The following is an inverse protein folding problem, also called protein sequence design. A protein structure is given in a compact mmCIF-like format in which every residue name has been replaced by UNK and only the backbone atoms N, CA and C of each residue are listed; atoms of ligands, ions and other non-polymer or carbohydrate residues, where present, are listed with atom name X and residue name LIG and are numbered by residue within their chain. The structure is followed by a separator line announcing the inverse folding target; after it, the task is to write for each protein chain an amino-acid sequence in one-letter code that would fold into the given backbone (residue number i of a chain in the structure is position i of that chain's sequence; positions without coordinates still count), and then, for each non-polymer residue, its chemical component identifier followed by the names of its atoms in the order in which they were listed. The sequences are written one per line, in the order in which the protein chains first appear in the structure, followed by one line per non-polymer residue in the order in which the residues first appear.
data_IF_246121595479
#
_entry.id   IF_246121595479
#
_cell.length_a   1.000
_cell.length_b   1.000
_cell.length_c   1.000
_cell.angle_alpha   90.00
_cell.angle_beta   90.00
_cell.angle_gamma   90.00
#
_symmetry.space_group_name_H-M   'P 1'
#
loop_
_entity.id
_entity.type
_entity.pdbx_description
1 polymer ?
#
# COMPACT_ATOMS: atom_id res chain seq x y z
N UNK A 1 1.64 1.91 0.02
CA UNK A 1 2.43 2.60 -0.37
C UNK A 1 2.65 3.61 0.85
N UNK A 2 3.87 4.61 0.21
CA UNK A 2 4.41 5.69 1.34
C UNK A 2 3.48 7.03 1.08
N UNK A 3 3.14 7.82 2.17
CA UNK A 3 2.35 9.37 1.83
C UNK A 3 2.78 9.73 3.06
N UNK A 4 2.34 11.12 3.18
CA UNK A 4 1.90 12.10 4.34
C UNK A 4 0.24 12.85 4.28
N UNK A 5 -0.06 12.70 5.77
CA UNK A 5 -1.55 13.55 5.22
C UNK A 5 -1.58 14.84 4.87
N UNK A 6 -0.35 15.89 5.40
CA UNK A 6 -0.48 16.97 5.04
C UNK A 6 -0.21 17.34 3.48
N UNK A 7 -0.01 16.45 2.46
CA UNK A 7 0.23 16.41 1.49
C UNK A 7 -0.90 17.31 0.70
N UNK A 8 -0.20 18.23 -0.31
CA UNK A 8 -1.18 19.25 -0.86
C UNK A 8 -1.75 18.41 -1.85
N UNK A 9 -1.44 17.29 -2.59
CA UNK A 9 -2.39 17.28 -3.70
C UNK A 9 -2.15 15.44 -4.12
N UNK A 10 -0.96 15.50 -4.94
CA UNK A 10 -0.67 13.66 -5.24
C UNK A 10 -0.84 12.59 -4.18
N UNK A 11 -0.65 12.32 -3.16
CA UNK A 11 -1.01 11.84 -1.91
C UNK A 11 -2.47 11.65 -1.73
N UNK A 12 -3.24 12.71 -1.69
CA UNK A 12 -4.80 12.21 -1.35
C UNK A 12 -5.33 11.76 -3.04
N UNK A 13 -4.97 11.55 -3.96
CA UNK A 13 -5.24 10.82 -5.28
C UNK A 13 -4.74 9.72 -5.34
N UNK A 14 -3.49 9.38 -5.07
CA UNK A 14 -3.11 8.44 -4.88
C UNK A 14 -3.76 7.40 -3.71
N UNK A 15 -3.88 7.72 -2.54
CA UNK A 15 -5.22 7.08 -1.75
C UNK A 15 -6.60 7.01 -2.81
N UNK A 16 -6.74 8.14 -2.60
CA UNK A 16 -7.94 8.07 -3.16
C UNK A 16 -7.92 6.70 -5.06
N UNK A 17 -6.84 6.66 -5.19
CA UNK A 17 -6.54 5.17 -6.32
C UNK A 17 -6.93 4.24 -5.52
N UNK A 18 -6.12 4.29 -4.82
CA UNK A 18 -6.56 2.65 -3.39
C UNK A 18 -7.54 2.53 -3.33
N UNK A 19 -8.18 3.15 -2.87
CA UNK A 19 -9.53 3.24 -2.62
C UNK A 19 -10.34 2.32 -3.20
N UNK A 20 -10.25 3.04 -4.79
CA UNK A 20 -10.93 2.42 -5.94
C UNK A 20 -10.55 1.25 -6.13
N UNK A 21 -9.49 0.62 -6.23
CA UNK A 21 -9.05 -0.49 -6.30
C UNK A 21 -9.43 -1.37 -5.67
N UNK A 22 -9.57 -0.91 -3.95
CA UNK A 22 -10.23 -1.64 -3.07
C UNK A 22 -11.28 -2.32 -3.16
N UNK A 23 -12.11 -1.19 -3.78
CA UNK A 23 -13.87 -1.61 -4.11
C UNK A 23 -13.94 -2.23 -5.50
N UNK A 24 -13.01 -1.91 -6.46
CA UNK A 24 -13.07 -2.90 -7.54
C UNK A 24 -12.58 -4.74 -7.20
N UNK A 25 -11.84 -4.72 -6.35
CA UNK A 25 -11.14 -6.10 -6.13
C UNK A 25 -11.83 -6.23 -4.62
N UNK A 26 -12.84 -6.73 -4.46
CA UNK A 26 -13.37 -6.56 -3.33
C UNK A 26 -13.04 -8.26 -2.80
N UNK A 27 -12.32 -8.38 -2.29
CA UNK A 27 -11.41 -9.65 -1.78
C UNK A 27 -10.88 -9.51 -0.69
N UNK A 28 -11.13 -10.13 0.45
CA UNK A 28 -10.73 -10.09 1.74
C UNK A 28 -9.50 -10.63 2.32
N UNK A 29 -8.92 -11.43 1.15
CA UNK A 29 -7.48 -11.26 1.37
C UNK A 29 -6.78 -10.43 0.60
N UNK A 30 -7.42 -9.83 -0.01
CA UNK A 30 -6.36 -8.18 -0.51
C UNK A 30 -6.32 -7.26 0.74
N UNK A 31 -5.56 -7.03 0.98
CA UNK A 31 -5.44 -6.09 2.07
C UNK A 31 -3.87 -4.70 1.14
N UNK A 32 -4.64 -3.45 1.76
CA UNK A 32 -3.82 -2.45 1.40
C UNK A 32 -2.91 -1.69 2.58
N UNK A 33 -2.06 -1.13 2.27
CA UNK A 33 -1.25 -0.85 3.44
C UNK A 33 -0.97 0.93 2.71
N UNK A 34 -0.93 1.84 3.96
CA UNK A 34 -0.37 2.69 3.66
C UNK A 34 0.59 3.62 4.95
N UNK A 35 1.73 3.78 4.84
CA UNK A 35 2.28 3.81 5.51
C UNK A 35 3.25 5.53 5.51
N UNK A 36 2.85 6.50 6.38
CA UNK A 36 3.32 7.92 6.42
C UNK A 36 4.97 7.97 6.17
N UNK A 37 5.34 9.15 5.74
CA UNK A 37 6.82 9.04 5.83
C UNK A 37 6.80 10.84 6.43
N UNK A 38 6.12 10.85 7.58
CA UNK A 38 5.93 12.15 8.12
C UNK A 38 5.39 12.04 9.42
N UNK A 39 6.14 10.75 10.15
CA UNK A 39 5.28 10.28 11.76
C UNK A 39 4.81 11.21 12.80
N UNK A 40 6.16 12.23 12.45
CA UNK A 40 5.71 13.88 14.02
C UNK A 40 4.90 14.50 13.56
N UNK A 41 4.33 14.24 12.62
CA UNK A 41 2.61 15.39 12.08
C UNK A 41 1.52 14.08 12.19
N UNK A 42 2.15 12.64 11.43
CA UNK A 42 0.99 11.54 11.17
C UNK A 42 0.78 10.38 12.39
N UNK A 43 0.51 11.22 13.36
CA UNK A 43 0.06 10.30 14.92
C UNK A 43 -1.21 9.28 14.41
N UNK A 44 -1.31 8.61 15.14
CA UNK A 44 -2.39 7.70 15.00
C UNK A 44 -3.91 8.09 14.76
N UNK A 45 -3.94 9.40 15.86
CA UNK A 45 -5.53 9.77 15.91
C UNK A 45 -5.61 10.95 14.61
N UNK A 46 -4.50 11.68 13.87
CA UNK A 46 -4.30 11.97 12.51
C UNK A 46 -4.55 11.28 11.54
N UNK A 47 -4.14 9.47 11.78
CA UNK A 47 -3.95 8.97 10.47
C UNK A 47 -5.77 8.23 10.39
N UNK A 48 -6.33 7.96 11.32
CA UNK A 48 -7.69 7.32 11.52
C UNK A 48 -8.81 8.82 11.03
N UNK A 49 -8.19 9.98 11.37
CA UNK A 49 -8.76 10.55 10.64
C UNK A 49 -8.99 11.29 9.03
N UNK A 50 -7.34 10.81 8.54
CA UNK A 50 -7.34 11.09 7.38
C UNK A 50 -7.83 9.94 7.04
N UNK A 51 -8.01 8.80 7.41
CA UNK A 51 -8.42 6.98 6.37
C UNK A 51 -10.24 7.30 6.35
N UNK A 52 -10.87 8.01 7.57
CA UNK A 52 -12.72 8.48 7.38
C UNK A 52 -12.93 9.26 6.08
N UNK A 53 -11.94 9.71 5.58
CA UNK A 53 -12.01 10.69 4.45
C UNK A 53 -12.33 9.67 3.24
N UNK A 54 -11.80 8.86 3.29
CA UNK A 54 -11.83 7.92 2.41
C UNK A 54 -12.96 6.46 2.58
N UNK A 55 -13.47 6.50 3.79
CA UNK A 55 -14.40 5.89 4.40
C UNK A 55 -13.24 4.19 4.35
N UNK A 56 -12.48 4.15 4.50
CA UNK A 56 -11.23 2.91 4.51
C UNK A 56 -12.06 1.97 5.81
N UNK A 57 -12.00 0.89 5.32
CA UNK A 57 -12.58 -0.38 6.29
C UNK A 57 -10.57 -0.74 7.12
N UNK A 58 -10.87 -0.70 8.44
CA UNK A 58 -9.78 -1.13 8.83
C UNK A 58 -9.03 -2.45 8.70
N UNK A 59 -10.13 -3.48 8.60
CA UNK A 59 -9.74 -4.73 8.30
C UNK A 59 -8.98 -4.78 6.57
N UNK A 60 -9.36 -3.83 5.81
CA UNK A 60 -8.64 -4.03 4.58
C UNK A 60 -7.64 -3.13 4.03
N UNK A 61 -7.86 -2.40 4.89
CA UNK A 61 -6.65 -0.80 4.64
C UNK A 61 -5.80 -0.34 5.76
N UNK A 62 -4.84 -0.27 6.19
CA UNK A 62 -4.21 -0.09 7.32
C UNK A 62 -3.23 1.13 7.03
N UNK A 63 -3.22 2.63 8.09
CA UNK A 63 -2.68 3.94 7.64
C UNK A 63 -2.04 3.43 8.69
N UNK A 64 -0.24 3.03 8.80
CA UNK A 64 0.36 2.82 9.64
C UNK A 64 1.04 4.52 9.50
N UNK A 65 1.92 4.29 10.79
CA UNK A 65 2.77 5.27 11.02
C UNK A 65 4.04 4.50 12.23
N UNK A 66 5.05 4.69 12.19
CA UNK A 66 6.34 4.56 13.27
C UNK A 66 7.57 5.84 13.15
N UNK A 67 8.79 4.96 13.74
CA UNK A 67 9.99 5.77 14.22
C UNK A 67 10.63 5.55 12.49
N UNK A 68 10.69 7.00 11.80
CA UNK A 68 11.42 7.26 10.37
C UNK A 68 12.25 6.54 10.20
N UNK A 69 13.29 5.98 10.76
CA UNK A 69 14.16 5.31 11.36
C UNK A 69 13.84 3.55 10.78
N UNK A 70 12.76 3.46 11.41
CA UNK A 70 12.35 1.80 10.39
C UNK A 70 11.70 2.11 9.16
N UNK A 71 10.96 3.32 9.08
CA UNK A 71 9.91 4.15 7.74
C UNK A 71 11.20 3.80 6.89
N UNK A 72 12.33 4.61 6.96
CA UNK A 72 12.88 4.65 5.89
C UNK A 72 13.69 2.67 6.00
N UNK A 73 14.11 2.33 6.21
CA UNK A 73 14.55 0.88 6.47
C UNK A 73 13.34 -0.08 5.54
N UNK A 74 12.23 -0.04 5.89
CA UNK A 74 11.08 -0.93 5.71
C UNK A 74 11.20 0.17 3.92
N UNK A 75 11.20 1.40 3.56
CA UNK A 75 11.21 1.59 2.16
C UNK A 75 12.39 1.17 1.49
N UNK A 76 13.41 1.19 2.24
CA UNK A 76 14.60 1.03 1.21
C UNK A 76 14.78 -0.83 1.11
N UNK A 77 14.84 -1.42 2.11
CA UNK A 77 15.08 -3.09 2.19
C UNK A 77 14.01 -3.15 1.91
N UNK A 78 12.48 -3.42 2.25
CA UNK A 78 11.32 -3.66 1.45
C UNK A 78 10.74 -3.62 0.53
N UNK A 79 10.50 -2.61 0.33
CA UNK A 79 9.95 -2.11 -1.11
C UNK A 79 11.19 -1.40 -1.98
N UNK A 80 11.72 -1.66 -1.84
CA UNK A 80 12.90 -0.78 -2.89
C UNK A 80 12.83 0.39 -3.18
N UNK A 81 11.98 1.62 -2.73
CA UNK A 81 11.39 2.89 -2.75
C UNK A 81 12.76 3.84 -1.51
N UNK A 82 12.98 4.91 -2.32
CA UNK A 82 13.55 6.10 -1.55
C UNK A 82 12.39 7.03 -0.90
N UNK A 83 12.85 6.72 0.72
CA UNK A 83 11.76 7.38 1.61
C UNK A 83 12.78 8.69 2.53
N UNK A 84 12.03 9.93 2.04
CA UNK A 84 12.57 10.98 2.86
C UNK A 84 11.47 11.65 3.50
N UNK A 85 11.86 12.62 4.88
CA UNK A 85 10.44 13.11 5.30
C UNK A 85 9.56 14.01 4.56
N UNK A 86 9.02 13.95 4.08
CA UNK A 86 7.50 15.02 3.20
C UNK A 86 7.89 14.37 2.03
N UNK A 87 9.03 13.74 1.44
CA UNK A 87 8.87 13.22 0.19
C UNK A 87 8.47 11.60 -0.03
N UNK A 88 7.83 11.51 -0.91
CA UNK A 88 6.96 10.40 -1.12
C UNK A 88 6.92 9.62 -2.84
N UNK A 89 7.00 8.55 -2.92
CA UNK A 89 7.08 7.49 -4.18
C UNK A 89 5.43 7.41 -4.83
N UNK A 90 4.89 7.74 -5.91
CA UNK A 90 3.93 7.65 -6.41
C UNK A 90 3.42 6.16 -6.98
N UNK A 91 4.29 5.44 -6.03
CA UNK A 91 3.84 3.79 -6.72
C UNK A 91 3.49 2.86 -5.55
N UNK A 92 2.22 2.44 -6.04
CA UNK A 92 2.05 1.33 -4.92
C UNK A 92 2.44 -0.60 -5.14
N UNK A 93 3.21 -1.03 -4.57
CA UNK A 93 4.00 -2.27 -4.67
C UNK A 93 3.52 -3.20 -3.90
N UNK A 94 3.36 -4.41 -4.70
CA UNK A 94 2.28 -5.58 -4.36
C UNK A 94 3.34 -6.32 -3.68
N UNK A 95 2.94 -7.35 -2.60
CA UNK A 95 3.32 -8.10 -2.21
C UNK A 95 2.55 -9.48 -1.98
N UNK A 96 3.03 -11.08 -2.29
CA UNK A 96 2.34 -11.91 -2.00
C UNK A 96 2.36 -12.39 -0.54
N UNK A 97 1.90 -13.31 -0.37
CA UNK A 97 1.72 -13.89 1.35
C UNK A 97 2.51 -14.30 1.81
N UNK A 98 3.44 -14.75 1.11
CA UNK A 98 5.21 -14.64 1.51
C UNK A 98 5.98 -13.39 1.85
N UNK A 99 5.67 -12.47 1.65
CA UNK A 99 6.14 -11.27 1.71
C UNK A 99 7.42 -10.84 0.73
N UNK A 100 6.77 -11.41 -0.75
CA UNK A 100 8.33 -11.33 -1.88
C UNK A 100 7.41 -9.83 -2.72
N UNK A 101 8.24 -9.17 -2.97
CA UNK A 101 8.06 -7.95 -3.45
C UNK A 101 7.67 -8.41 -4.95
N UNK A 102 6.13 -8.55 -5.57
CA UNK A 102 5.90 -9.22 -7.38
C UNK A 102 5.82 -8.00 -8.24
N UNK A 103 5.88 -6.82 -7.54
CA UNK A 103 5.67 -5.30 -8.50
C UNK A 103 5.74 -4.04 -8.18
N UNK A 104 5.70 -3.17 -8.72
CA UNK A 104 5.33 -1.64 -8.22
C UNK A 104 5.01 -0.83 -9.63
N UNK A 105 4.16 -0.18 -9.35
CA UNK A 105 3.79 0.58 -10.39
C UNK A 105 2.82 2.12 -9.70
N UNK A 106 3.20 3.05 -10.91
CA UNK A 106 2.57 4.14 -10.98
C UNK A 106 1.33 4.20 -10.53
N UNK A 107 0.88 5.00 -9.35
CA UNK A 107 -0.84 5.16 -9.08
C UNK A 107 -2.03 6.03 -9.68
N UNK A 108 -1.15 6.92 -10.25
CA UNK A 108 -1.92 8.07 -10.92
C UNK A 108 -2.07 8.39 -12.16
N UNK A 109 -0.80 6.85 -13.33
CA UNK A 109 -0.86 6.26 -14.64
C UNK A 109 -2.25 5.26 -14.90
N UNK A 110 -3.35 5.86 -15.38
CA UNK A 110 -4.48 4.72 -16.10
C UNK A 110 -3.61 3.17 -16.46
N UNK A 111 -3.08 3.61 -17.06
CA UNK A 111 -2.62 1.78 -17.91
C UNK A 111 -1.32 1.30 -16.67
N UNK A 112 -0.58 1.88 -15.91
CA UNK A 112 -0.17 1.73 -14.70
C UNK A 112 -0.55 1.11 -13.72
N UNK A 113 -1.92 1.96 -13.38
CA UNK A 113 -2.99 1.24 -12.38
C UNK A 113 -3.77 -0.40 -13.06
N UNK A 114 -4.31 -0.16 -13.73
CA UNK A 114 -4.59 -1.33 -14.81
C UNK A 114 -3.58 -2.66 -14.71
N UNK A 115 -2.08 -2.49 -14.79
CA UNK A 115 -1.38 -3.54 -14.52
C UNK A 115 -0.77 -3.81 -13.12
N UNK A 116 -1.16 -2.93 -12.36
CA UNK A 116 -1.31 -2.94 -10.68
C UNK A 116 -2.84 -4.01 -10.31
N UNK A 117 -3.57 -3.86 -11.16
CA UNK A 117 -4.99 -4.59 -10.65
C UNK A 117 -4.62 -6.14 -11.39
N UNK A 118 -4.25 -6.37 -12.38
CA UNK A 118 -3.82 -7.25 -13.12
C UNK A 118 -2.62 -8.30 -12.24
N UNK A 119 -1.98 -7.51 -11.59
CA UNK A 119 -0.81 -8.33 -10.78
C UNK A 119 -1.64 -8.67 -9.55
N UNK A 120 -2.20 -7.65 -8.61
CA UNK A 120 -3.29 -8.35 -7.85
C UNK A 120 -3.99 -8.92 -7.61
N UNK A 121 -4.80 -9.34 -9.13
CA UNK A 121 -5.81 -10.68 -9.12
C UNK A 121 -4.76 -11.72 -9.39
N UNK A 122 -3.74 -11.54 -10.06
CA UNK A 122 -2.65 -13.24 -10.48
C UNK A 122 -2.51 -13.37 -9.39
N UNK A 123 -1.62 -12.33 -8.22
CA UNK A 123 -1.00 -12.82 -6.94
C UNK A 123 -2.49 -13.73 -5.63
N UNK A 124 -3.57 -13.05 -6.16
CA UNK A 124 -4.46 -13.84 -5.43
C UNK A 124 -4.87 -15.14 -5.89
N UNK A 125 -4.80 -14.84 -7.04
CA UNK A 125 -5.02 -16.22 -7.75
C UNK A 125 -3.71 -17.49 -7.35
N UNK A 126 -2.89 -17.07 -7.44
CA UNK A 126 -1.33 -17.52 -7.00
C UNK A 126 -1.02 -18.26 -5.26
N UNK A 127 -2.34 -17.75 -4.75
CA UNK A 127 -1.98 -18.39 -3.37
C UNK A 127 -2.96 -19.54 -2.87
N UNK A 128 -3.83 -20.03 -3.75
CA UNK A 128 -4.07 -21.57 -3.64
C UNK A 128 -3.46 -22.83 -3.65
N UNK A 129 -2.53 -22.06 -5.15
CA UNK A 129 -1.19 -23.03 -5.33
C UNK A 129 -0.02 -22.79 -4.49
N UNK A 130 0.30 -21.70 -3.72
CA UNK A 130 1.36 -21.71 -3.02
C UNK A 130 1.11 -22.41 -1.53
N UNK A 131 -0.06 -22.16 -1.10
CA UNK A 131 -0.35 -23.00 0.02
C UNK A 131 -1.09 -24.58 -0.31
N UNK A 132 -0.70 -24.70 -1.37
CA UNK A 132 -0.80 -26.75 -1.94
C UNK A 132 0.53 -26.64 -1.76
N UNK A 133 1.49 -26.20 -2.48
CA UNK A 133 3.02 -26.07 -2.33
C UNK A 133 3.31 -26.80 -0.78
N UNK A 134 2.97 -25.59 -0.20
CA UNK A 134 3.66 -25.83 1.20
C UNK A 134 3.41 -26.88 1.78
N UNK A 135 2.17 -27.38 1.48
CA UNK A 135 1.83 -28.44 2.37
C UNK A 135 1.96 -29.84 2.15
N UNK A 136 3.01 -29.99 0.56
CA UNK A 136 3.87 -30.90 -0.38
C UNK A 136 4.82 -31.23 0.70
N UNK A 137 5.38 -30.08 1.12
CA UNK A 137 6.98 -29.93 1.81
C UNK A 137 6.82 -30.35 3.40
#
# INVERSE_FOLDING_TARGET
MFFFANCPGPCFRENQAIADILREIDDPNFVAVSLTCDPDNDTPAALAHYADRFEADPQRWKFLTGDMDVIKRVGTKTFLLPVEIGVHSERGAVFDRQGRLRGSYHLLQEDRVNRLKKLIRDVLAEEDVAAGAEETD
#
